data_IF_622875398335
#
_entry.id   IF_622875398335
#
_cell.length_a   1.000
_cell.length_b   1.000
_cell.length_c   1.000
_cell.angle_alpha   90.00
_cell.angle_beta   90.00
_cell.angle_gamma   90.00
#
_symmetry.space_group_name_H-M   'P 1'
#
loop_
_entity.id
_entity.type
_entity.pdbx_description
1 polymer ?
#
# COMPACT_ATOMS: atom_id res chain seq x y z
N UNK A 1 -23.04 6.54 11.15
CA UNK A 1 -21.27 6.29 11.42
C UNK A 1 -21.25 7.07 12.57
N UNK A 2 -20.76 6.81 13.70
CA UNK A 2 -20.23 7.71 14.88
C UNK A 2 -19.09 8.66 14.13
N UNK A 3 -19.61 9.98 14.04
CA UNK A 3 -18.23 10.87 13.35
C UNK A 3 -17.37 10.57 14.67
N UNK A 4 -16.08 10.35 14.15
CA UNK A 4 -14.86 10.35 15.05
C UNK A 4 -14.62 11.15 15.95
N UNK A 5 -14.63 10.62 17.20
CA UNK A 5 -14.58 11.96 18.27
C UNK A 5 -12.87 11.64 18.78
N UNK A 6 -12.25 12.32 18.08
CA UNK A 6 -10.86 12.82 17.63
C UNK A 6 -10.16 13.07 18.90
N UNK A 7 -11.13 14.19 19.97
CA UNK A 7 -10.54 14.32 21.26
C UNK A 7 -10.38 13.52 22.64
N UNK A 8 -11.46 12.35 22.40
CA UNK A 8 -11.89 11.19 22.89
C UNK A 8 -10.51 10.16 22.85
N UNK A 9 -9.93 10.12 21.07
CA UNK A 9 -9.27 9.20 20.56
C UNK A 9 -8.27 9.58 21.02
N UNK A 10 -7.59 10.68 21.19
CA UNK A 10 -5.88 11.13 21.40
C UNK A 10 -6.14 11.82 23.11
N UNK A 11 -7.00 11.30 23.72
CA UNK A 11 -6.83 12.12 25.53
C UNK A 11 -5.98 11.69 26.08
N UNK A 12 -5.16 10.35 26.07
CA UNK A 12 -3.53 9.82 26.23
C UNK A 12 -2.72 10.70 26.27
N UNK A 13 -2.50 11.49 24.53
CA UNK A 13 -1.60 12.18 24.12
C UNK A 13 -1.70 13.46 24.40
N UNK A 14 -2.86 14.45 24.79
CA UNK A 14 -3.46 15.34 24.97
C UNK A 14 -3.06 16.39 24.95
N UNK A 15 -1.62 16.39 25.81
CA UNK A 15 -0.97 17.49 26.62
C UNK A 15 0.45 17.40 25.53
N UNK A 16 0.50 16.72 24.76
CA UNK A 16 1.55 16.19 23.62
C UNK A 16 1.53 16.66 22.16
N UNK A 17 0.31 16.94 22.27
CA UNK A 17 -0.40 16.71 20.75
C UNK A 17 -0.83 17.98 20.48
N UNK A 18 -1.09 19.50 19.07
CA UNK A 18 -1.10 19.74 18.74
C UNK A 18 -1.77 19.40 17.54
N UNK A 19 -3.23 19.45 16.85
CA UNK A 19 -4.08 19.77 15.79
C UNK A 19 -3.58 20.86 15.17
N UNK A 20 -3.12 20.98 13.83
CA UNK A 20 -2.96 21.92 13.11
C UNK A 20 -4.68 22.02 11.68
N UNK A 21 -4.43 21.28 11.38
CA UNK A 21 -5.92 20.38 10.33
C UNK A 21 -5.77 19.36 10.00
N UNK A 22 -6.91 18.90 9.50
CA UNK A 22 -7.29 17.65 8.47
C UNK A 22 -6.54 17.90 7.34
N UNK A 23 -5.90 16.95 6.91
CA UNK A 23 -5.12 16.38 5.16
C UNK A 23 -6.02 16.01 4.54
N UNK A 24 -6.73 14.92 5.25
CA UNK A 24 -7.80 13.74 4.26
C UNK A 24 -8.95 13.20 5.28
N UNK A 25 -9.95 12.58 5.17
CA UNK A 25 -10.76 11.80 5.39
C UNK A 25 -11.20 10.63 4.68
N UNK A 26 -10.31 9.65 4.44
CA UNK A 26 -10.51 8.68 3.86
C UNK A 26 -11.43 7.48 4.48
N UNK A 27 -11.43 6.41 3.35
CA UNK A 27 -12.85 5.52 4.01
C UNK A 27 -12.14 4.38 5.15
N UNK A 28 -10.83 4.19 5.31
CA UNK A 28 -10.41 3.75 6.69
C UNK A 28 -9.95 4.71 7.75
N UNK A 29 -9.24 5.71 7.39
CA UNK A 29 -8.67 6.50 8.52
C UNK A 29 -8.88 8.16 8.48
N UNK A 30 -8.72 8.85 9.56
CA UNK A 30 -8.40 10.71 9.35
C UNK A 30 -6.96 10.49 9.12
N UNK A 31 -6.62 12.00 8.64
CA UNK A 31 -4.94 12.13 8.46
C UNK A 31 -5.05 13.78 8.91
N UNK A 32 -4.23 13.89 9.83
CA UNK A 32 -3.97 15.24 10.54
C UNK A 32 -2.90 15.80 10.39
N UNK A 33 -2.62 16.89 10.20
CA UNK A 33 -1.55 17.41 10.09
C UNK A 33 -1.36 17.90 11.64
N UNK A 34 -0.53 18.12 12.59
CA UNK A 34 -0.11 17.99 13.55
C UNK A 34 1.13 18.42 14.27
N UNK A 35 1.47 19.18 15.65
CA UNK A 35 2.44 19.04 16.11
C UNK A 35 2.74 18.47 17.22
N UNK A 36 3.47 17.49 17.45
CA UNK A 36 3.73 16.20 18.46
C UNK A 36 5.20 16.42 19.06
N UNK A 37 5.18 16.57 20.23
CA UNK A 37 5.93 17.54 21.27
C UNK A 37 7.16 18.32 20.24
N UNK A 38 6.68 19.76 19.84
CA UNK A 38 7.21 20.84 19.16
C UNK A 38 7.87 19.97 17.87
N UNK A 39 7.23 18.52 17.47
CA UNK A 39 7.97 18.27 16.42
C UNK A 39 6.79 17.81 15.34
N UNK A 40 6.60 18.80 14.09
CA UNK A 40 5.84 18.75 12.95
C UNK A 40 5.54 17.18 12.48
N UNK A 41 4.05 16.67 12.78
CA UNK A 41 4.03 15.48 12.27
C UNK A 41 2.96 15.26 11.76
N UNK A 42 2.66 14.09 11.22
CA UNK A 42 1.32 13.73 10.60
C UNK A 42 0.72 12.77 11.68
N UNK A 43 -0.97 12.76 12.54
CA UNK A 43 -1.19 11.92 12.81
C UNK A 43 -2.19 10.88 11.94
N UNK A 44 -2.57 9.68 12.07
CA UNK A 44 -3.55 8.76 11.06
C UNK A 44 -3.98 8.60 12.62
N UNK A 45 -5.71 8.38 12.69
CA UNK A 45 -6.71 8.02 13.13
C UNK A 45 -7.71 7.23 12.77
N UNK A 46 -7.69 5.72 12.81
CA UNK A 46 -8.39 4.55 12.40
C UNK A 46 -10.03 5.17 12.73
N UNK A 47 -10.65 4.73 12.04
CA UNK A 47 -12.15 4.67 12.32
C UNK A 47 -12.14 2.48 13.16
N UNK A 48 -13.23 2.53 13.74
CA UNK A 48 -13.48 1.71 14.25
C UNK A 48 -13.63 -0.06 13.80
N UNK A 49 -14.11 0.18 12.67
CA UNK A 49 -14.37 -0.94 11.74
C UNK A 49 -13.34 -0.85 10.63
N UNK A 50 -12.11 -0.71 10.78
CA UNK A 50 -10.97 -0.41 10.50
C UNK A 50 -10.26 -2.02 10.24
N UNK A 51 -9.99 -2.22 11.66
CA UNK A 51 -10.08 -3.48 12.52
C UNK A 51 -10.61 -5.29 11.73
N UNK A 52 -11.66 -4.83 10.69
CA UNK A 52 -12.02 -5.70 9.98
C UNK A 52 -11.36 -6.19 8.35
N UNK A 53 -10.84 -5.03 8.43
CA UNK A 53 -10.06 -4.71 6.73
C UNK A 53 -8.98 -5.86 7.13
N UNK A 54 -8.17 -6.43 6.11
CA UNK A 54 -6.92 -7.38 5.78
C UNK A 54 -5.54 -6.84 5.95
N UNK A 55 -5.16 -6.01 7.38
CA UNK A 55 -3.97 -5.46 7.96
C UNK A 55 -4.02 -5.33 9.24
N UNK A 56 -2.44 -5.42 9.70
CA UNK A 56 -2.18 -5.52 10.87
C UNK A 56 -1.45 -4.58 11.79
N UNK A 57 -1.97 -3.75 12.30
CA UNK A 57 -1.33 -1.95 12.96
C UNK A 57 -0.23 -2.38 13.67
N UNK A 58 -0.66 -3.67 14.35
CA UNK A 58 1.54 -4.27 15.14
C UNK A 58 2.11 -4.16 14.21
N UNK A 59 1.94 -5.56 12.75
CA UNK A 59 2.53 -5.64 11.88
C UNK A 59 3.30 -4.62 11.12
N UNK A 60 2.36 -2.94 10.80
CA UNK A 60 2.71 -2.36 9.96
C UNK A 60 3.89 -1.31 10.69
N UNK A 61 3.75 -1.41 12.49
CA UNK A 61 4.97 -0.78 13.42
C UNK A 61 6.19 -1.67 13.02
N UNK A 62 5.89 -2.79 13.42
CA UNK A 62 7.31 -3.84 13.44
C UNK A 62 8.08 -3.52 12.17
N UNK A 63 7.33 -4.07 10.54
CA UNK A 63 7.98 -3.41 9.48
C UNK A 63 8.76 -1.76 9.87
N UNK A 64 8.10 -1.02 9.54
CA UNK A 64 8.66 0.49 9.95
C UNK A 64 9.44 0.53 10.64
N UNK A 65 9.91 0.32 12.08
CA UNK A 65 10.73 -0.31 12.89
C UNK A 65 11.77 -0.73 12.16
N UNK A 66 11.44 -2.08 11.59
CA UNK A 66 12.68 -2.47 10.82
C UNK A 66 13.63 -2.23 9.94
N UNK A 67 12.77 -1.24 9.05
CA UNK A 67 13.29 -0.73 7.99
C UNK A 67 14.02 0.79 8.05
N UNK A 68 13.72 1.23 9.32
CA UNK A 68 14.29 2.65 9.66
C UNK A 68 15.40 3.01 8.83
N UNK A 69 16.50 1.97 8.96
CA UNK A 69 18.01 2.43 8.69
C UNK A 69 18.15 2.61 6.77
N UNK A 70 16.73 1.82 6.28
CA UNK A 70 16.72 2.44 4.99
C UNK A 70 16.44 3.23 4.36
N UNK A 71 15.71 4.54 5.25
CA UNK A 71 15.20 5.65 5.29
C UNK A 71 14.10 5.67 4.38
N UNK A 72 13.45 4.58 4.10
CA UNK A 72 12.37 4.64 2.88
C UNK A 72 11.22 5.16 3.10
N UNK A 73 10.84 4.62 4.75
CA UNK A 73 9.30 5.30 5.53
C UNK A 73 9.48 6.30 6.40
N UNK A 74 8.33 6.56 6.79
CA UNK A 74 8.48 7.50 8.06
C UNK A 74 8.67 7.11 9.30
N UNK A 75 9.30 8.00 9.67
CA UNK A 75 10.08 8.17 10.98
C UNK A 75 8.86 8.06 12.26
N UNK A 76 8.74 6.59 13.06
CA UNK A 76 7.56 6.58 13.97
C UNK A 76 8.00 7.38 15.10
N UNK A 77 7.01 8.29 15.91
CA UNK A 77 7.14 9.25 17.11
C UNK A 77 6.04 9.04 18.14
N UNK A 78 5.30 8.18 17.50
CA UNK A 78 3.84 7.66 18.31
C UNK A 78 3.13 6.65 17.69
N UNK A 79 2.86 5.52 18.62
CA UNK A 79 1.40 4.14 17.89
C UNK A 79 1.01 4.15 19.17
N UNK A 80 0.04 3.70 19.34
CA UNK A 80 -1.18 3.18 19.66
C UNK A 80 -2.10 2.17 19.09
N UNK A 81 -1.66 0.97 18.61
CA UNK A 81 -1.93 -0.03 16.99
C UNK A 81 -3.42 -0.47 17.91
N UNK A 82 -4.15 -0.84 19.23
CA UNK A 82 -5.12 -0.95 19.58
C UNK A 82 -6.51 0.59 19.31
N UNK A 83 -5.66 1.19 19.29
CA UNK A 83 -6.89 2.44 18.79
C UNK A 83 -6.45 2.95 17.70
N UNK A 84 -5.83 2.42 16.84
CA UNK A 84 -5.67 3.06 15.49
C UNK A 84 -5.06 4.16 15.20
N UNK A 85 -4.12 4.46 16.11
CA UNK A 85 -3.20 5.45 16.05
C UNK A 85 -1.84 5.19 15.68
N UNK A 86 -1.16 6.24 15.03
CA UNK A 86 0.05 6.12 14.50
C UNK A 86 0.26 7.73 14.12
N UNK A 87 1.05 8.42 14.74
CA UNK A 87 2.28 9.35 14.51
C UNK A 87 3.61 9.63 14.21
N UNK A 88 3.62 9.84 13.30
CA UNK A 88 5.09 10.20 12.29
C UNK A 88 5.38 11.53 12.16
N UNK A 89 7.07 11.99 11.58
CA UNK A 89 7.39 12.91 11.18
C UNK A 89 7.10 13.08 10.18
N UNK A 90 6.98 14.66 10.00
CA UNK A 90 5.91 15.25 8.70
C UNK A 90 7.29 15.23 7.52
N UNK A 91 7.13 14.56 6.32
CA UNK A 91 8.05 14.03 5.69
C UNK A 91 7.76 15.67 4.52
N UNK A 92 8.82 16.39 4.07
CA UNK A 92 9.04 17.19 3.27
C UNK A 92 9.20 17.19 1.74
N UNK A 93 8.43 16.59 0.96
CA UNK A 93 8.51 16.01 -0.11
C UNK A 93 7.42 16.55 -1.22
N UNK A 94 7.47 15.93 -2.77
CA UNK A 94 6.30 16.30 -3.66
C UNK A 94 5.66 14.83 -4.12
N UNK A 95 4.58 14.80 -3.94
CA UNK A 95 4.12 13.82 -5.01
C UNK A 95 4.73 13.13 -6.12
N UNK A 96 5.47 12.06 -6.41
CA UNK A 96 6.35 11.59 -7.75
C UNK A 96 4.69 11.53 -8.58
N UNK A 97 5.52 12.19 -9.64
CA UNK A 97 4.42 12.22 -11.11
C UNK A 97 5.23 11.79 -11.75
N UNK A 98 5.62 10.89 -12.31
CA UNK A 98 5.88 10.36 -13.50
C UNK A 98 6.15 10.68 -14.83
N UNK A 99 7.14 11.07 -15.96
CA UNK A 99 6.93 11.42 -17.35
C UNK A 99 7.72 10.79 -18.14
N UNK A 100 7.33 9.83 -18.73
CA UNK A 100 8.37 9.23 -19.66
C UNK A 100 8.90 9.74 -20.80
N UNK A 101 9.93 9.17 -20.42
CA UNK A 101 11.25 10.10 -21.37
C UNK A 101 11.82 10.70 -21.17
N UNK A 102 11.73 11.75 -19.64
CA UNK A 102 12.22 13.04 -19.09
C UNK A 102 12.57 13.03 -17.90
N UNK A 103 11.86 11.12 -17.16
CA UNK A 103 12.89 11.34 -15.53
C UNK A 103 13.69 9.77 -15.66
N UNK A 104 14.33 9.24 -16.52
CA UNK A 104 14.97 8.15 -16.24
C UNK A 104 16.04 7.96 -15.10
N UNK A 105 16.36 8.97 -14.67
CA UNK A 105 17.54 8.78 -13.43
C UNK A 105 16.58 8.69 -12.37
N UNK A 106 15.16 9.18 -12.06
CA UNK A 106 14.38 8.85 -10.47
C UNK A 106 13.60 7.46 -11.07
N UNK A 107 13.16 6.87 -11.99
CA UNK A 107 12.80 5.59 -12.33
C UNK A 107 14.03 4.95 -12.17
N UNK A 108 15.37 5.09 -12.35
CA UNK A 108 16.17 3.68 -11.65
C UNK A 108 16.59 3.67 -10.22
N UNK A 109 16.30 5.31 -9.31
CA UNK A 109 16.50 5.57 -7.85
C UNK A 109 15.32 4.53 -7.26
N UNK A 110 14.27 4.68 -8.13
CA UNK A 110 13.04 4.27 -7.77
C UNK A 110 13.35 2.23 -7.55
N UNK A 111 13.76 2.06 -8.97
CA UNK A 111 14.17 0.52 -9.03
C UNK A 111 15.32 -0.12 -7.66
N UNK A 112 16.21 0.92 -7.52
CA UNK A 112 17.26 0.99 -6.35
C UNK A 112 17.00 0.72 -4.79
N UNK A 113 15.96 2.13 -4.89
CA UNK A 113 15.09 1.90 -3.47
C UNK A 113 13.87 0.63 -2.98
N UNK A 114 13.60 0.27 -4.23
CA UNK A 114 12.75 -0.90 -4.30
C UNK A 114 13.26 -2.25 -4.22
N UNK A 115 14.72 -2.44 -4.81
CA UNK A 115 15.57 -3.25 -4.19
C UNK A 115 16.01 -3.33 -3.11
N UNK A 116 16.52 -2.40 -2.26
CA UNK A 116 16.60 -2.29 -0.61
C UNK A 116 15.60 -2.52 0.04
N UNK A 117 15.09 -1.87 0.18
CA UNK A 117 12.94 -2.77 0.50
C UNK A 117 13.43 -4.30 0.63
N UNK A 118 13.21 -4.98 -0.70
CA UNK A 118 12.71 -6.39 -1.11
C UNK A 118 14.35 -7.28 -0.68
N UNK A 119 15.67 -6.32 -0.28
CA UNK A 119 16.99 -6.95 0.44
C UNK A 119 16.87 -7.11 1.61
N UNK A 120 15.70 -6.30 2.18
CA UNK A 120 15.46 -6.35 3.81
C UNK A 120 15.32 -7.80 4.22
N UNK A 121 15.79 -8.40 5.37
CA UNK A 121 15.87 -9.73 5.79
C UNK A 121 14.53 -9.58 6.81
N UNK A 122 13.57 -10.22 6.13
CA UNK A 122 12.38 -10.77 7.09
C UNK A 122 12.58 -11.53 8.13
N UNK A 123 12.09 -11.24 9.13
CA UNK A 123 12.63 -11.90 10.74
C UNK A 123 11.05 -13.10 10.73
N UNK A 124 10.59 -13.11 10.26
CA UNK A 124 10.00 -14.49 9.92
C UNK A 124 8.63 -14.39 8.65
N UNK A 125 9.00 -15.31 7.84
CA UNK A 125 8.08 -15.37 6.71
C UNK A 125 6.92 -15.33 6.45
N UNK A 126 6.02 -15.47 7.83
CA UNK A 126 4.60 -15.35 8.06
C UNK A 126 4.18 -14.07 8.52
N UNK A 127 5.13 -12.91 9.17
CA UNK A 127 4.84 -11.85 9.59
C UNK A 127 3.97 -10.92 8.23
N UNK A 128 2.88 -10.70 8.79
CA UNK A 128 2.14 -10.05 7.27
C UNK A 128 2.12 -10.42 5.91
N UNK A 129 2.14 -12.01 5.67
CA UNK A 129 2.53 -12.09 4.47
C UNK A 129 1.28 -12.10 3.70
N UNK A 130 1.35 -11.87 2.45
CA UNK A 130 0.16 -11.62 1.95
C UNK A 130 -1.01 -12.41 1.44
N UNK A 131 -0.50 -13.47 1.35
CA UNK A 131 -1.74 -14.72 1.23
C UNK A 131 -2.57 -14.25 2.49
N UNK A 132 -2.32 -13.88 3.73
CA UNK A 132 -3.26 -14.09 4.79
C UNK A 132 -4.46 -12.62 4.26
N UNK A 133 -3.71 -11.73 3.48
CA UNK A 133 -4.59 -10.89 3.23
C UNK A 133 -5.65 -10.70 2.12
N UNK A 134 -5.33 -11.96 1.56
CA UNK A 134 -6.34 -12.90 -0.04
C UNK A 134 -7.00 -13.51 1.13
N UNK A 135 -6.50 -14.00 2.02
CA UNK A 135 -7.61 -15.25 2.68
C UNK A 135 -8.41 -14.52 3.44
N UNK A 136 -8.12 -13.12 3.87
CA UNK A 136 -9.58 -12.29 4.31
C UNK A 136 -10.38 -11.54 3.13
N UNK A 137 -10.07 -11.23 2.50
CA UNK A 137 -10.87 -11.11 1.56
C UNK A 137 -11.45 -11.80 0.83
N UNK A 138 -11.35 -13.42 0.94
CA UNK A 138 -11.98 -14.12 0.16
C UNK A 138 -13.20 -14.69 1.68
N UNK A 139 -12.97 -14.31 3.15
CA UNK A 139 -13.32 -14.08 4.17
C UNK A 139 -14.99 -13.58 3.77
N UNK A 140 -14.57 -12.10 3.64
CA UNK A 140 -15.08 -10.71 3.66
C UNK A 140 -16.06 -10.71 2.01
N UNK A 141 -15.94 -11.17 1.34
CA UNK A 141 -16.49 -11.24 -0.40
C UNK A 141 -17.16 -13.19 -0.44
N UNK A 142 -17.17 -13.41 0.38
CA UNK A 142 -17.81 -15.02 0.43
C UNK A 142 -19.14 -14.76 -0.42
N UNK A 143 -19.94 -14.31 -0.12
CA UNK A 143 -21.11 -13.83 -0.73
C UNK A 143 -21.15 -13.19 -1.78
N UNK A 144 -20.84 -12.44 -2.50
CA UNK A 144 -20.14 -12.54 -3.53
C UNK A 144 -19.03 -13.17 -4.16
N UNK A 145 -19.10 -14.13 -3.65
CA UNK A 145 -18.20 -15.36 -4.41
C UNK A 145 -19.29 -15.67 -5.84
N UNK A 146 -20.55 -15.47 -6.01
CA UNK A 146 -21.24 -15.89 -6.95
C UNK A 146 -20.58 -15.12 -7.94
N UNK A 147 -19.93 -13.83 -8.04
CA UNK A 147 -19.84 -13.12 -9.36
C UNK A 147 -18.63 -13.52 -9.70
N UNK A 148 -18.70 -13.76 -11.16
CA UNK A 148 -17.46 -14.53 -11.97
C UNK A 148 -16.23 -13.77 -12.07
N UNK A 149 -16.20 -11.90 -11.74
CA UNK A 149 -15.04 -11.52 -11.89
C UNK A 149 -14.20 -11.99 -10.54
N UNK A 150 -14.80 -11.79 -8.82
CA UNK A 150 -14.51 -12.54 -7.80
C UNK A 150 -13.79 -13.59 -7.75
N UNK A 151 -14.28 -14.63 -8.09
CA UNK A 151 -13.93 -15.69 -8.37
C UNK A 151 -12.61 -15.83 -9.70
N UNK A 152 -12.68 -15.03 -10.51
CA UNK A 152 -11.25 -15.12 -11.56
C UNK A 152 -10.46 -14.29 -10.81
N UNK A 153 -10.52 -13.59 -9.76
CA UNK A 153 -9.30 -12.65 -9.56
C UNK A 153 -8.30 -13.43 -8.35
N UNK A 154 -9.32 -14.05 -7.99
CA UNK A 154 -8.95 -15.27 -6.47
C UNK A 154 -8.21 -16.17 -7.37
N UNK A 155 -8.32 -16.99 -8.78
CA UNK A 155 -8.03 -17.79 -9.09
C UNK A 155 -6.14 -17.49 -9.89
N UNK A 156 -6.82 -16.18 -10.05
CA UNK A 156 -5.62 -15.65 -10.84
C UNK A 156 -4.27 -15.44 -9.83
N UNK A 157 -4.93 -15.12 -8.81
CA UNK A 157 -3.63 -15.26 -7.88
C UNK A 157 -3.02 -17.00 -7.72
N UNK A 158 -4.06 -17.49 -7.36
CA UNK A 158 -3.28 -19.15 -6.98
C UNK A 158 -2.41 -19.30 -8.32
N UNK A 159 -2.39 -18.99 -9.50
CA UNK A 159 -2.17 -19.27 -10.44
C UNK A 159 -0.63 -18.35 -10.47
N UNK A 160 -0.84 -17.06 -9.79
CA UNK A 160 0.82 -16.81 -10.20
C UNK A 160 1.57 -16.62 -9.10
N UNK A 161 1.13 -16.57 -8.13
CA UNK A 161 1.55 -16.28 -6.28
C UNK A 161 2.76 -17.74 -6.22
N UNK A 162 2.71 -18.73 -6.73
CA UNK A 162 3.32 -20.15 -6.45
C UNK A 162 4.00 -20.24 -7.52
N UNK A 163 5.00 -19.89 -8.30
CA UNK A 163 5.97 -20.00 -9.07
C UNK A 163 7.11 -20.27 -8.94
N UNK A 164 7.68 -20.32 -7.88
CA UNK A 164 8.71 -20.60 -7.14
C UNK A 164 9.81 -19.58 -6.89
N UNK A 165 9.41 -18.43 -7.00
CA UNK A 165 10.31 -17.53 -6.52
C UNK A 165 10.11 -17.35 -5.06
N UNK A 166 10.72 -16.67 -4.54
CA UNK A 166 11.56 -16.57 -3.15
C UNK A 166 10.48 -15.11 -2.69
N UNK A 167 9.54 -15.48 -1.55
CA UNK A 167 8.83 -14.01 -1.08
C UNK A 167 10.07 -13.22 -0.89
N UNK A 168 9.82 -11.84 -0.81
CA UNK A 168 10.54 -10.54 -0.31
C UNK A 168 9.50 -10.15 0.67
N UNK A 169 10.14 -8.95 1.65
CA UNK A 169 9.68 -7.69 2.02
C UNK A 169 9.27 -6.60 1.09
N UNK A 170 7.48 -7.09 0.76
CA UNK A 170 6.76 -6.12 -0.44
C UNK A 170 6.29 -5.06 1.10
N UNK A 171 6.14 -3.77 0.09
CA UNK A 171 4.98 -2.97 0.57
C UNK A 171 3.55 -3.41 0.22
N UNK A 172 3.46 -3.99 -0.79
CA UNK A 172 2.08 -4.31 -1.07
C UNK A 172 1.05 -3.05 -1.49
N UNK A 173 1.32 -2.11 -1.13
CA UNK A 173 0.34 -0.70 -2.30
C UNK A 173 1.11 0.53 -2.27
N UNK A 174 2.16 0.31 -3.60
CA UNK A 174 3.42 1.06 -3.84
C UNK A 174 2.54 1.74 -4.86
N UNK A 175 1.84 2.42 -4.84
CA UNK A 175 1.63 2.77 -5.67
C UNK A 175 1.53 4.44 -5.72
N UNK A 176 1.10 5.57 -7.28
CA UNK A 176 1.61 6.42 -6.71
C UNK A 176 1.46 7.59 -5.91
N UNK A 177 0.13 7.42 -5.25
CA UNK A 177 -0.09 8.46 -3.89
C UNK A 177 0.59 8.15 -2.82
N UNK A 178 1.04 6.82 -3.11
CA UNK A 178 2.35 6.57 -1.56
C UNK A 178 3.41 6.74 -2.00
N UNK A 179 3.58 7.05 -3.02
CA UNK A 179 5.25 7.78 -2.96
C UNK A 179 5.46 9.60 -3.26
N UNK A 180 6.32 10.04 -2.14
CA UNK A 180 7.14 10.88 -2.14
C UNK A 180 8.44 11.58 -2.60
N UNK A 181 8.60 12.38 -3.47
CA UNK A 181 10.19 12.39 -3.66
C UNK A 181 10.61 14.23 -3.24
N UNK A 182 11.77 13.80 -2.88
CA UNK A 182 13.02 15.24 -2.30
C UNK A 182 14.25 14.76 -2.86
N UNK A 183 14.94 14.67 -1.53
CA UNK A 183 16.22 13.72 -2.24
C UNK A 183 16.54 12.67 -2.25
N UNK A 184 15.29 11.95 -1.80
CA UNK A 184 15.19 10.45 -1.98
C UNK A 184 14.03 10.19 -2.25
N UNK A 185 13.51 8.94 -2.53
CA UNK A 185 12.09 8.69 -2.38
C UNK A 185 11.51 8.19 -0.78
N UNK A 186 10.49 8.11 -0.60
CA UNK A 186 9.57 7.78 0.50
C UNK A 186 8.39 7.02 0.03
N UNK A 187 8.51 6.11 1.01
CA UNK A 187 7.28 5.54 0.64
C UNK A 187 6.26 5.43 1.92
N UNK A 188 4.95 5.87 1.89
CA UNK A 188 4.05 5.74 3.23
C UNK A 188 2.78 5.00 2.52
N UNK A 189 1.80 4.63 3.51
CA UNK A 189 0.87 3.77 3.80
C UNK A 189 1.14 2.34 3.88
N UNK A 190 2.05 2.21 4.97
CA UNK A 190 2.79 0.64 4.94
C UNK A 190 1.82 -0.83 5.56
N UNK A 191 0.01 -0.51 5.52
CA UNK A 191 -0.69 -0.98 6.16
C UNK A 191 -0.77 -2.12 5.62
N UNK A 192 -0.44 -2.62 4.35
CA UNK A 192 -0.41 -3.69 3.61
C UNK A 192 1.20 -4.93 3.35
N UNK A 193 2.18 -3.79 4.15
CA UNK A 193 3.50 -4.00 3.97
C UNK A 193 3.82 -6.24 4.84
N UNK A 194 4.46 -6.65 3.89
CA UNK A 194 4.55 -7.55 4.29
C UNK A 194 4.95 -8.53 3.47
N UNK A 195 5.54 -9.98 3.53
CA UNK A 195 5.93 -11.26 2.37
C UNK A 195 5.10 -11.59 1.48
N UNK A 196 5.80 -10.86 -0.08
CA UNK A 196 4.63 -11.02 -1.02
C UNK A 196 5.71 -11.58 -2.09
N UNK A 197 5.32 -12.13 -3.56
CA UNK A 197 6.11 -11.81 -4.62
C UNK A 197 6.79 -10.61 -4.55
N UNK A 198 8.28 -10.61 -5.33
CA UNK A 198 8.63 -9.40 -5.64
C UNK A 198 7.55 -8.67 -7.25
N UNK A 199 7.22 -9.50 -8.25
CA UNK A 199 6.60 -8.87 -9.17
C UNK A 199 5.41 -7.98 -8.64
N UNK A 200 5.23 -7.92 -7.65
CA UNK A 200 3.58 -7.39 -7.11
C UNK A 200 3.70 -6.24 -6.96
N UNK A 201 5.53 -5.53 -6.18
CA UNK A 201 5.37 -3.90 -6.08
C UNK A 201 6.04 -3.31 -7.20
N UNK A 202 6.41 -4.34 -8.39
CA UNK A 202 6.65 -3.62 -9.25
C UNK A 202 5.79 -3.56 -10.07
N UNK A 203 4.57 -4.66 -10.07
CA UNK A 203 3.34 -4.46 -10.76
C UNK A 203 2.79 -2.80 -10.73
N UNK A 204 2.69 -2.84 -9.56
CA UNK A 204 1.93 -2.02 -8.97
C UNK A 204 2.54 -0.47 -9.18
N UNK A 205 3.99 -0.46 -9.40
CA UNK A 205 4.60 0.58 -10.01
C UNK A 205 4.05 0.83 -11.30
N UNK A 206 4.53 0.16 -11.65
CA UNK A 206 4.36 -0.32 -13.40
C UNK A 206 2.76 0.35 -13.50
N UNK A 207 1.53 -0.34 -13.29
CA UNK A 207 0.18 0.09 -13.14
C UNK A 207 -0.02 1.82 -12.78
N UNK A 208 0.46 1.80 -11.79
CA UNK A 208 0.04 3.07 -11.05
C UNK A 208 0.62 4.60 -11.68
N UNK A 209 2.22 4.25 -12.20
CA UNK A 209 2.60 5.36 -12.63
C UNK A 209 2.88 5.42 -14.55
N UNK A 210 2.00 3.93 -14.87
CA UNK A 210 1.45 4.28 -16.51
C UNK A 210 3.05 3.76 -17.39
N UNK A 211 3.58 3.53 -16.57
CA UNK A 211 4.59 2.64 -17.29
C UNK A 211 4.89 2.20 -18.95
N UNK A 212 5.41 2.62 -19.93
CA UNK A 212 5.94 2.10 -21.31
C UNK A 212 6.86 0.81 -20.70
N UNK A 213 6.92 -0.58 -21.74
CA UNK A 213 7.62 -1.45 -21.64
C UNK A 213 9.20 -0.65 -20.73
N UNK A 214 9.53 -0.12 -22.13
CA UNK A 214 10.78 0.82 -21.85
C UNK A 214 11.14 1.22 -20.28
N UNK A 215 10.52 2.26 -19.83
CA UNK A 215 10.26 2.70 -18.42
C UNK A 215 10.32 1.62 -17.56
N UNK A 216 9.66 0.72 -17.86
CA UNK A 216 9.15 -0.73 -16.60
C UNK A 216 10.83 -1.45 -16.54
N UNK A 217 11.23 -1.90 -17.94
CA UNK A 217 12.66 -2.31 -18.06
C UNK A 217 13.72 -1.47 -17.35
N UNK A 218 13.64 -0.14 -17.79
CA UNK A 218 14.45 0.77 -16.77
C UNK A 218 14.39 0.90 -15.24
N UNK A 219 13.17 0.44 -14.49
CA UNK A 219 12.90 -0.35 -13.48
C UNK A 219 13.62 -1.44 -13.08
N UNK A 220 13.32 -2.07 -13.94
CA UNK A 220 13.58 -3.49 -14.12
C UNK A 220 15.38 -3.26 -13.58
N UNK A 221 16.33 -2.89 -14.61
CA UNK A 221 17.49 -3.08 -14.59
C UNK A 221 18.46 -2.41 -13.23
N UNK A 222 17.96 -1.66 -13.04
CA UNK A 222 18.13 -1.06 -11.61
C UNK A 222 17.77 -1.59 -10.53
N UNK A 223 16.70 -2.53 -10.58
CA UNK A 223 16.23 -3.26 -9.26
C UNK A 223 16.64 -4.57 -8.98
N UNK A 224 17.06 -5.39 -10.78
CA UNK A 224 17.41 -6.63 -10.12
C UNK A 224 18.98 -6.62 -10.93
N UNK A 225 19.80 -5.48 -11.54
CA UNK A 225 20.98 -5.31 -11.53
C UNK A 225 21.95 -6.25 -11.94
N UNK A 226 21.07 -7.33 -12.70
CA UNK A 226 21.96 -8.60 -13.38
C UNK A 226 21.98 -8.71 -14.68
N UNK A 227 21.29 -7.80 -15.08
CA UNK A 227 21.40 -7.77 -16.91
C UNK A 227 19.76 -8.31 -17.67
N UNK A 228 19.16 -9.10 -16.14
CA UNK A 228 17.57 -9.88 -17.20
C UNK A 228 16.58 -9.05 -17.80
N UNK A 229 16.46 -9.62 -18.72
CA UNK A 229 15.03 -8.71 -18.96
C UNK A 229 13.78 -8.85 -17.92
N UNK A 230 13.17 -7.78 -17.86
CA UNK A 230 11.73 -8.33 -17.41
C UNK A 230 10.63 -9.16 -18.34
N UNK A 231 10.18 -10.47 -17.61
CA UNK A 231 9.29 -11.26 -18.17
C UNK A 231 7.59 -10.05 -18.32
N UNK A 232 7.71 -9.70 -19.40
CA UNK A 232 6.46 -8.85 -19.23
C UNK A 232 5.23 -9.90 -19.61
N UNK A 233 5.11 -10.97 -19.79
CA UNK A 233 3.67 -12.02 -19.16
C UNK A 233 3.75 -12.15 -18.01
N UNK A 234 4.92 -12.17 -17.44
CA UNK A 234 4.70 -12.44 -15.35
C UNK A 234 4.35 -10.91 -15.22
N UNK A 235 4.51 -9.55 -15.65
CA UNK A 235 4.07 -8.44 -15.16
C UNK A 235 3.10 -7.92 -15.77
N UNK A 236 2.51 -8.22 -16.78
CA UNK A 236 0.72 -8.37 -17.15
C UNK A 236 -0.24 -9.01 -16.36
N UNK A 237 0.17 -9.97 -15.89
CA UNK A 237 -0.57 -10.82 -15.01
C UNK A 237 -0.09 -10.60 -13.90
N UNK A 238 0.31 -10.04 -13.03
CA UNK A 238 0.57 -9.05 -11.53
C UNK A 238 0.02 -7.91 -11.75
N UNK A 239 0.02 -6.89 -12.81
CA UNK A 239 -0.95 -5.75 -13.62
C UNK A 239 -2.39 -5.88 -13.35
N UNK A 240 -2.92 -6.96 -14.00
CA UNK A 240 -4.12 -7.29 -13.86
C UNK A 240 -4.35 -8.10 -12.39
N UNK A 241 -3.87 -8.57 -11.54
CA UNK A 241 -4.04 -8.82 -9.76
C UNK A 241 -4.42 -7.45 -8.96
N UNK A 242 -3.34 -6.74 -9.96
CA UNK A 242 -3.45 -5.37 -8.90
C UNK A 242 -5.06 -4.68 -9.11
N UNK A 243 -5.70 -4.54 -10.04
CA UNK A 243 -6.79 -4.07 -10.67
C UNK A 243 -8.29 -4.99 -9.92
N UNK A 244 -7.44 -6.25 -9.72
CA UNK A 244 -9.02 -7.64 -9.08
C UNK A 244 -8.37 -7.02 -7.40
N UNK A 245 -7.22 -6.91 -6.88
CA UNK A 245 -7.12 -6.31 -5.66
C UNK A 245 -7.98 -5.26 -4.96
N UNK A 246 -7.87 -4.34 -6.20
CA UNK A 246 -8.38 -2.97 -6.08
C UNK A 246 -9.87 -3.01 -6.05
N UNK A 247 -10.64 -4.18 -6.95
CA UNK A 247 -11.99 -4.48 -6.75
C UNK A 247 -12.75 -5.19 -5.51
N UNK A 248 -11.58 -6.15 -4.92
CA UNK A 248 -11.91 -6.74 -3.60
C UNK A 248 -12.07 -5.48 -2.27
N UNK A 249 -11.20 -4.63 -2.62
CA UNK A 249 -10.84 -3.41 -1.33
C UNK A 249 -11.92 -2.74 -1.61
N UNK A 250 -12.57 -2.23 -2.77
CA UNK A 250 -13.62 -1.17 -3.18
C UNK A 250 -14.99 -2.29 -2.11
N UNK A 251 -15.06 -3.36 -2.61
CA UNK A 251 -16.13 -4.34 -2.33
C UNK A 251 -16.11 -4.47 -0.60
N UNK A 252 -15.21 -4.44 -0.23
CA UNK A 252 -14.55 -4.83 1.26
C UNK A 252 -15.16 -3.13 1.68
N UNK A 253 -14.84 -2.27 1.54
CA UNK A 253 -14.95 -0.83 2.52
C UNK A 253 -16.86 -0.59 1.96
N UNK A 254 -17.16 -0.53 0.85
CA UNK A 254 -18.33 -0.80 0.85
C UNK A 254 -19.77 -1.63 1.93
N UNK A 255 -19.10 -2.76 1.96
CA UNK A 255 -19.53 -3.58 3.51
C UNK A 255 -19.91 -2.61 4.76
N UNK A 256 -18.63 -2.50 5.08
CA UNK A 256 -18.56 -1.46 5.96
C UNK A 256 -18.57 -0.21 6.18
N UNK A 257 -18.78 0.52 5.39
CA UNK A 257 -18.98 2.00 4.83
C UNK A 257 -19.79 1.98 3.26
N UNK A 258 -21.38 1.93 3.67
CA UNK A 258 -21.76 2.15 2.57
C UNK A 258 -21.78 3.31 2.15
N UNK A 259 -22.03 4.43 2.88
CA UNK A 259 -21.52 5.83 2.33
C UNK A 259 -20.52 6.21 1.35
N UNK A 260 -19.62 5.26 0.88
CA UNK A 260 -18.39 5.36 0.03
C UNK A 260 -19.31 4.79 -1.18
N UNK A 261 -19.98 4.08 -1.17
CA UNK A 261 -20.57 2.92 -2.22
C UNK A 261 -20.32 3.55 -3.58
N UNK A 262 -20.89 5.52 -3.94
CA UNK A 262 -20.88 5.90 -5.08
C UNK A 262 -19.43 6.89 -5.38
N UNK A 263 -18.35 7.08 -3.70
CA UNK A 263 -17.54 7.21 -4.27
C UNK A 263 -16.12 5.82 -5.11
N UNK A 264 -16.65 4.47 -4.67
CA UNK A 264 -15.89 3.23 -5.27
C UNK A 264 -15.47 3.65 -6.10
N UNK A 265 -16.70 3.64 -7.37
CA UNK A 265 -16.61 3.49 -8.34
C UNK A 265 -16.73 2.26 -8.89
N UNK A 266 -17.31 1.18 -8.41
CA UNK A 266 -16.88 -0.43 -8.40
C UNK A 266 -17.89 -0.55 -9.87
N UNK A 267 -19.01 0.09 -10.52
CA UNK A 267 -19.43 -0.81 -11.89
C UNK A 267 -18.36 0.06 -12.90
N UNK A 268 -17.61 0.99 -12.80
CA UNK A 268 -16.39 1.30 -13.68
C UNK A 268 -14.99 0.35 -13.76
N UNK A 269 -14.57 0.11 -12.43
CA UNK A 269 -13.44 -0.97 -12.43
C UNK A 269 -13.98 -2.69 -12.79
N UNK A 270 -15.42 -2.82 -12.85
CA UNK A 270 -15.77 -4.44 -13.41
C UNK A 270 -16.40 -4.02 -14.67
N UNK A 271 -16.76 -3.11 -15.26
CA UNK A 271 -16.27 -3.27 -16.67
C UNK A 271 -14.89 -2.78 -17.50
N UNK A 272 -13.90 -2.48 -16.41
CA UNK A 272 -12.92 -2.48 -16.99
C UNK A 272 -12.01 -3.80 -17.46
N UNK A 273 -12.04 -4.53 -15.93
CA UNK A 273 -11.77 -5.98 -15.94
C UNK A 273 -12.54 -7.02 -16.68
N UNK A 274 -13.53 -6.91 -17.01
CA UNK A 274 -14.51 -7.34 -18.08
C UNK A 274 -13.80 -7.19 -19.49
N UNK A 275 -13.27 -6.43 -19.91
CA UNK A 275 -12.63 -5.94 -21.14
C UNK A 275 -11.50 -6.30 -20.79
N UNK A 276 -10.85 -6.87 -19.94
CA UNK A 276 -9.29 -7.74 -19.90
C UNK A 276 -9.65 -8.94 -19.99
N UNK A 277 -10.46 -9.80 -19.97
CA UNK A 277 -10.68 -11.00 -19.69
C UNK A 277 -10.98 -11.28 -21.07
#
# INVERSE_FOLDING_TARGET
MEALNLSKRIESISSEIEIIKKLKAGPVSEIYLCTFRNIKAVLRVDYSWASFLPFDRNTEITILNKIEHLQLGPEILYHEAANGILIWRYIVGTQFNFISGSQTNLIKNLGVSLKSLHQSIFPDRDIGAFKNCIATYEILLQEDSKETLINEGFKLYKDICEDGTDYVLSHNDLNKSNLLVDDRFYFLDWEYAGANHPYFDVATLCHSLSLSNEDAQLLWDAYSNDGSLIDIKKLDQWILFTQYLDLFWRKSIVKFSPMYKDEMDIASLERKLFLLN
#
